data_IF_786109447070
#
_entry.id   IF_786109447070
#
_cell.length_a   1.000
_cell.length_b   1.000
_cell.length_c   1.000
_cell.angle_alpha   90.00
_cell.angle_beta   90.00
_cell.angle_gamma   90.00
#
_symmetry.space_group_name_H-M   'P 1'
#
loop_
_entity.id
_entity.type
_entity.pdbx_description
1 polymer ?
#
# COMPACT_ATOMS: atom_id res chain seq x y z
N UNK A 1 -19.53 72.38 -35.28
CA UNK A 1 -19.99 72.30 -33.87
C UNK A 1 -19.22 70.70 -33.77
N UNK A 2 -18.26 69.99 -32.80
CA UNK A 2 -17.54 69.12 -32.49
C UNK A 2 -18.09 68.44 -31.33
N UNK A 3 -17.80 67.24 -31.07
CA UNK A 3 -17.96 66.05 -30.01
C UNK A 3 -19.29 65.03 -29.72
N UNK A 4 -19.29 64.08 -30.26
CA UNK A 4 -20.56 63.24 -29.55
C UNK A 4 -20.11 63.24 -28.47
N UNK A 5 -20.94 62.72 -27.22
CA UNK A 5 -20.63 62.29 -25.63
C UNK A 5 -20.32 61.07 -25.90
N UNK A 6 -18.97 61.02 -25.01
CA UNK A 6 -18.44 60.04 -23.85
C UNK A 6 -19.93 58.53 -24.16
N UNK A 7 -19.17 57.59 -24.85
CA UNK A 7 -19.09 56.31 -24.43
C UNK A 7 -18.59 55.92 -23.04
N UNK A 8 -19.22 55.48 -21.80
CA UNK A 8 -18.41 55.42 -20.88
C UNK A 8 -19.26 54.04 -20.91
N UNK A 9 -17.76 52.98 -20.19
CA UNK A 9 -18.00 51.42 -19.86
C UNK A 9 -19.13 51.49 -18.69
N UNK A 10 -19.43 50.34 -19.29
CA UNK A 10 -20.42 49.32 -18.57
C UNK A 10 -20.19 48.12 -18.70
N UNK A 11 -18.98 47.56 -18.52
CA UNK A 11 -18.19 46.35 -18.09
C UNK A 11 -19.29 45.50 -16.86
N UNK A 12 -19.64 44.41 -17.81
CA UNK A 12 -20.39 43.39 -16.68
C UNK A 12 -19.50 42.45 -17.79
N UNK A 13 -18.38 42.12 -17.67
CA UNK A 13 -17.49 40.99 -18.03
C UNK A 13 -18.39 39.79 -16.52
N UNK A 14 -19.45 38.74 -17.01
CA UNK A 14 -19.79 37.86 -16.25
C UNK A 14 -18.38 36.40 -16.37
N UNK A 15 -17.92 37.21 -15.22
CA UNK A 15 -16.79 35.96 -14.93
C UNK A 15 -17.57 35.25 -14.16
N UNK A 16 -18.07 34.04 -14.76
CA UNK A 16 -18.77 32.60 -14.10
C UNK A 16 -16.86 31.95 -13.30
N UNK A 17 -17.26 31.80 -12.34
CA UNK A 17 -16.79 31.18 -11.21
C UNK A 17 -16.83 30.04 -11.53
N UNK A 18 -16.35 29.62 -12.23
CA UNK A 18 -16.00 27.99 -12.14
C UNK A 18 -15.68 27.81 -11.17
N UNK A 19 -15.86 27.24 -10.09
CA UNK A 19 -15.04 26.66 -8.57
C UNK A 19 -15.09 25.28 -9.56
N UNK A 20 -13.68 25.48 -9.77
CA UNK A 20 -12.96 23.63 -10.42
C UNK A 20 -12.62 23.30 -8.93
N UNK A 21 -13.04 22.63 -8.56
CA UNK A 21 -12.83 21.56 -6.82
C UNK A 21 -12.16 20.78 -8.03
N UNK A 22 -11.12 20.84 -7.73
CA UNK A 22 -9.86 20.07 -8.16
C UNK A 22 -10.21 19.01 -7.06
N UNK A 23 -10.61 18.41 -6.86
CA UNK A 23 -10.55 16.60 -6.05
C UNK A 23 -8.92 16.44 -6.59
N UNK A 24 -8.06 17.02 -5.60
CA UNK A 24 -7.04 15.72 -5.23
C UNK A 24 -7.44 14.86 -4.77
N UNK A 25 -7.90 13.90 -5.93
CA UNK A 25 -7.61 12.13 -5.20
C UNK A 25 -6.76 12.35 -4.70
N UNK A 26 -6.94 11.90 -3.06
CA UNK A 26 -5.08 11.49 -2.31
C UNK A 26 -4.96 10.43 -2.74
N UNK A 27 -4.02 10.34 -4.02
CA UNK A 27 -3.74 9.50 -4.30
C UNK A 27 -2.16 8.56 -3.57
N UNK A 28 -2.67 7.64 -3.07
CA UNK A 28 -1.36 6.55 -2.05
C UNK A 28 0.07 6.90 -3.46
N UNK A 29 1.22 8.19 -3.00
CA UNK A 29 2.13 8.55 -3.44
C UNK A 29 3.25 7.88 -3.40
N UNK A 30 3.10 6.33 -3.12
CA UNK A 30 3.91 5.08 -2.67
C UNK A 30 3.63 4.61 -3.79
N UNK A 31 3.49 4.59 -5.12
CA UNK A 31 3.85 3.64 -5.82
C UNK A 31 4.70 2.74 -6.46
N UNK A 32 5.64 3.22 -5.67
CA UNK A 32 7.09 2.12 -5.95
C UNK A 32 6.99 1.24 -5.57
N UNK A 33 6.40 0.32 -4.66
CA UNK A 33 5.79 -0.62 -4.21
C UNK A 33 5.20 -1.17 -4.64
N UNK A 34 3.87 -1.13 -6.39
CA UNK A 34 3.41 -1.64 -7.22
C UNK A 34 4.34 -2.59 -8.24
N UNK A 35 4.02 -3.78 -8.39
CA UNK A 35 4.74 -4.69 -8.97
C UNK A 35 4.48 -6.13 -9.21
N UNK A 36 5.09 -7.07 -10.04
CA UNK A 36 5.56 -8.31 -9.87
C UNK A 36 6.68 -8.66 -9.27
N UNK A 37 6.55 -9.51 -8.41
CA UNK A 37 7.97 -9.78 -7.49
C UNK A 37 7.91 -11.41 -7.86
N UNK A 38 8.56 -12.15 -8.12
CA UNK A 38 9.25 -13.23 -8.05
C UNK A 38 10.08 -13.84 -7.07
N UNK A 39 9.86 -14.91 -6.25
CA UNK A 39 10.99 -15.25 -5.68
C UNK A 39 10.49 -17.10 -4.64
N UNK A 40 10.60 -16.88 -3.58
CA UNK A 40 10.21 -18.42 -3.42
C UNK A 40 9.51 -18.24 -1.73
N UNK A 41 8.72 -19.57 -2.05
CA UNK A 41 7.98 -19.28 -0.73
C UNK A 41 8.25 -20.93 -0.20
N UNK A 42 8.64 -20.66 1.53
CA UNK A 42 8.84 -21.73 2.64
C UNK A 42 7.71 -21.56 3.55
N UNK A 43 7.47 -22.73 3.82
CA UNK A 43 7.02 -22.68 4.88
C UNK A 43 7.16 -23.90 6.17
N UNK A 44 6.42 -23.30 7.55
CA UNK A 44 7.19 -24.01 9.00
C UNK A 44 6.91 -25.47 9.19
N UNK A 45 5.84 -25.91 8.16
CA UNK A 45 5.42 -27.21 7.53
C UNK A 45 6.45 -28.54 7.90
N UNK A 46 7.55 -28.12 7.17
CA UNK A 46 9.03 -29.10 7.39
C UNK A 46 9.45 -29.18 8.44
N UNK A 47 9.04 -28.72 9.46
CA UNK A 47 9.77 -29.11 10.95
C UNK A 47 9.07 -30.52 11.70
N UNK A 48 7.63 -31.06 11.16
CA UNK A 48 7.02 -32.11 11.69
C UNK A 48 6.67 -33.33 10.88
N UNK A 49 7.79 -33.35 9.59
CA UNK A 49 7.66 -34.52 8.97
C UNK A 49 9.13 -34.10 8.31
N UNK A 50 9.91 -35.49 8.14
CA UNK A 50 11.32 -35.76 7.70
C UNK A 50 11.91 -35.71 6.34
N UNK A 51 11.05 -34.83 5.46
CA UNK A 51 10.92 -33.55 4.20
C UNK A 51 11.15 -32.08 4.74
N UNK A 52 12.79 -31.92 4.24
CA UNK A 52 12.69 -30.42 4.57
C UNK A 52 12.11 -29.97 3.05
N UNK A 53 10.82 -29.01 3.33
CA UNK A 53 10.13 -28.41 2.13
C UNK A 53 11.09 -27.32 1.35
N UNK A 54 12.18 -27.78 0.48
CA UNK A 54 12.77 -27.00 -0.34
C UNK A 54 11.54 -25.68 -1.11
N UNK A 55 12.34 -24.30 -0.69
CA UNK A 55 12.05 -23.18 -1.34
C UNK A 55 11.40 -23.07 -2.37
N UNK A 56 9.93 -23.34 -2.78
CA UNK A 56 9.30 -23.48 -3.98
C UNK A 56 9.27 -22.06 -4.77
N UNK A 57 9.60 -21.69 -6.14
CA UNK A 57 9.22 -20.78 -7.22
C UNK A 57 7.68 -19.92 -6.61
N UNK A 58 7.59 -18.72 -6.48
CA UNK A 58 6.16 -17.49 -6.23
C UNK A 58 6.28 -16.85 -6.66
N UNK A 59 5.38 -16.46 -7.45
CA UNK A 59 4.89 -14.56 -7.74
C UNK A 59 3.75 -14.03 -6.76
N UNK A 60 5.07 -13.07 -6.36
CA UNK A 60 3.74 -11.96 -5.57
C UNK A 60 3.38 -10.88 -6.38
N UNK A 61 1.83 -10.61 -6.76
CA UNK A 61 1.20 -8.99 -7.49
C UNK A 61 1.18 -8.36 -6.96
N UNK A 62 1.48 -7.19 -6.78
CA UNK A 62 1.33 -5.99 -5.74
C UNK A 62 0.30 -5.02 -6.47
N UNK A 63 -0.83 -4.42 -6.02
CA UNK A 63 -1.51 -3.36 -6.93
C UNK A 63 -2.19 -2.52 -5.79
N UNK A 64 -2.55 -1.36 -6.63
CA UNK A 64 -3.22 -0.26 -5.67
C UNK A 64 -4.99 -0.48 -5.71
N UNK A 65 -5.13 -0.72 -4.61
CA UNK A 65 -7.24 -1.10 -4.27
C UNK A 65 -7.69 0.31 -3.55
N UNK A 66 -8.25 1.32 -4.15
CA UNK A 66 -8.50 2.10 -3.21
C UNK A 66 -7.42 3.09 -2.56
N UNK A 67 -7.50 3.37 -0.93
CA UNK A 67 -6.42 3.92 -0.31
C UNK A 67 -5.38 2.75 -0.10
N UNK A 68 -5.32 1.60 -0.36
CA UNK A 68 -4.18 0.83 -0.22
C UNK A 68 -3.71 -0.22 -0.50
N UNK A 69 -2.78 -1.23 -0.50
CA UNK A 69 -2.30 -1.79 -1.65
C UNK A 69 -2.70 -3.72 -1.24
N UNK A 70 -3.33 -4.67 -2.31
CA UNK A 70 -3.32 -5.87 -2.43
C UNK A 70 -2.28 -6.48 -2.88
N UNK A 71 -1.96 -7.14 -2.00
CA UNK A 71 -0.62 -8.34 -2.50
C UNK A 71 -1.51 -9.52 -2.89
N UNK A 72 -1.48 -10.25 -4.06
CA UNK A 72 -2.18 -11.49 -4.68
C UNK A 72 -0.50 -12.71 -4.61
N UNK A 73 -0.09 -13.45 -3.71
CA UNK A 73 0.67 -14.33 -3.94
C UNK A 73 0.17 -15.70 -4.51
N UNK A 74 0.72 -16.12 -5.26
CA UNK A 74 0.28 -17.56 -5.99
C UNK A 74 1.45 -18.72 -6.70
N UNK A 75 1.48 -20.12 -6.05
CA UNK A 75 2.40 -20.72 -7.24
C UNK A 75 1.20 -22.03 -7.30
N UNK A 76 2.20 -23.33 -7.66
CA UNK A 76 1.59 -24.30 -7.93
C UNK A 76 0.66 -25.07 -6.91
N UNK A 77 1.06 -24.50 -5.82
CA UNK A 77 -0.08 -25.47 -4.72
C UNK A 77 -0.13 -24.30 -3.30
N UNK A 78 -0.11 -23.16 -3.87
CA UNK A 78 -0.57 -21.89 -2.66
C UNK A 78 -1.43 -21.14 -3.18
N UNK A 79 -2.52 -20.27 -3.14
CA UNK A 79 -2.79 -19.19 -3.45
C UNK A 79 -3.43 -18.56 -1.91
N UNK A 80 -2.59 -16.71 -2.28
CA UNK A 80 -3.56 -15.98 -1.23
C UNK A 80 -3.41 -14.56 -1.21
N UNK A 81 -4.94 -14.19 -1.01
CA UNK A 81 -4.27 -12.36 -1.08
C UNK A 81 -4.80 -11.56 0.28
N UNK A 82 -4.05 -10.60 0.23
CA UNK A 82 -4.21 -9.33 1.77
C UNK A 82 -4.38 -8.25 1.11
N UNK A 83 -5.11 -7.16 1.51
CA UNK A 83 -5.16 -5.97 1.97
C UNK A 83 -4.65 -5.07 3.22
N UNK A 84 -3.52 -4.23 2.63
CA UNK A 84 -2.21 -4.12 3.22
C UNK A 84 -1.79 -2.53 3.30
N UNK A 85 -2.02 -1.31 4.58
CA UNK A 85 -1.54 -0.34 4.44
C UNK A 85 -0.12 -0.22 4.65
N UNK A 86 0.37 0.79 4.12
CA UNK A 86 2.29 0.94 3.75
C UNK A 86 2.67 2.23 4.02
N UNK A 87 3.48 2.06 5.11
CA UNK A 87 3.73 3.24 5.84
C UNK A 87 5.80 3.62 5.94
N UNK A 88 6.03 4.64 5.25
CA UNK A 88 7.46 4.60 5.09
C UNK A 88 8.45 4.67 6.44
N UNK A 89 9.29 4.01 6.14
CA UNK A 89 10.23 3.77 7.46
C UNK A 89 11.60 3.71 6.84
N UNK A 90 12.22 4.81 6.55
CA UNK A 90 13.53 4.95 5.95
C UNK A 90 13.57 4.65 4.67
N UNK A 91 14.56 3.18 4.42
CA UNK A 91 15.09 2.46 3.06
C UNK A 91 13.48 1.77 3.04
N UNK A 92 12.96 1.17 4.07
CA UNK A 92 11.86 0.37 4.03
C UNK A 92 10.63 1.10 4.25
N UNK A 93 9.63 -0.05 3.06
CA UNK A 93 7.99 0.45 2.97
C UNK A 93 7.00 -0.41 4.06
N UNK A 94 6.63 -0.05 5.09
CA UNK A 94 6.18 -1.22 6.38
C UNK A 94 4.82 -1.67 5.93
N UNK A 95 4.51 -2.73 5.87
CA UNK A 95 3.11 -3.04 5.63
C UNK A 95 1.78 -3.37 7.47
N UNK A 96 1.00 -2.90 7.60
CA UNK A 96 -0.30 -3.54 7.86
C UNK A 96 -1.76 -3.67 7.71
N UNK A 97 -2.53 -4.53 8.72
CA UNK A 97 -3.35 -5.02 7.96
C UNK A 97 -4.27 -3.83 8.11
N UNK A 98 -5.50 -4.37 7.55
CA UNK A 98 -6.72 -2.89 6.86
C UNK A 98 -8.10 -3.42 7.56
N UNK A 99 -8.58 -2.78 7.86
CA UNK A 99 -10.75 -2.73 8.25
C UNK A 99 -10.78 -3.98 9.13
N UNK A 100 -11.16 -5.35 8.93
CA UNK A 100 -11.57 -6.43 9.69
C UNK A 100 -10.49 -7.12 9.73
N UNK A 101 -9.63 -7.36 8.88
CA UNK A 101 -7.96 -8.33 9.07
C UNK A 101 -7.51 -7.65 10.20
N UNK A 102 -7.53 -6.21 10.53
CA UNK A 102 -6.87 -5.63 11.87
C UNK A 102 -6.95 -6.24 12.60
N UNK A 103 -8.62 -5.66 13.24
CA UNK A 103 -9.47 -6.10 13.91
C UNK A 103 -8.94 -8.04 14.29
N UNK A 104 -9.54 -8.21 13.63
CA UNK A 104 -8.95 -9.77 13.61
C UNK A 104 -7.74 -10.38 14.00
N UNK A 105 -6.54 -9.61 13.45
CA UNK A 105 -5.64 -10.05 13.76
C UNK A 105 -5.31 -9.75 15.06
N UNK A 106 -5.49 -8.30 15.75
CA UNK A 106 -5.04 -7.52 17.11
C UNK A 106 -5.88 -7.89 18.29
N UNK A 107 -7.14 -8.20 17.66
CA UNK A 107 -8.30 -8.08 18.86
C UNK A 107 -8.90 -6.74 19.24
N UNK A 108 -7.95 -5.48 18.49
CA UNK A 108 -8.68 -4.20 18.89
C UNK A 108 -8.73 -3.32 17.55
N UNK A 109 -9.51 -2.13 17.72
CA UNK A 109 -10.13 -2.04 16.12
C UNK A 109 -8.71 -0.03 16.15
N UNK A 110 -8.52 -0.59 14.84
CA UNK A 110 -7.84 1.04 14.50
C UNK A 110 -8.94 2.12 14.67
N UNK A 111 -8.11 3.28 15.86
CA UNK A 111 -8.62 4.21 15.69
C UNK A 111 -9.50 5.16 14.83
N UNK A 112 -10.19 5.61 14.73
CA UNK A 112 -11.18 6.43 14.03
C UNK A 112 -10.74 7.56 12.99
N UNK A 113 -9.08 8.10 13.69
CA UNK A 113 -8.56 8.95 13.62
C UNK A 113 -8.34 8.89 12.04
N UNK A 114 -8.78 9.09 11.30
CA UNK A 114 -8.26 8.76 9.54
C UNK A 114 -7.01 9.00 9.20
N UNK A 115 -5.76 8.03 9.64
CA UNK A 115 -4.68 7.72 9.27
C UNK A 115 -4.80 7.39 7.57
N UNK A 116 -4.97 8.38 6.82
CA UNK A 116 -4.57 8.45 5.76
C UNK A 116 -3.24 9.35 5.92
N UNK A 117 -2.15 8.46 5.56
CA UNK A 117 -0.66 9.08 5.94
C UNK A 117 -0.51 10.38 6.26
N UNK A 118 -0.96 11.08 7.42
CA UNK A 118 -0.42 11.95 7.81
C UNK A 118 0.47 13.03 6.69
N UNK A 119 0.31 13.82 5.99
CA UNK A 119 1.44 13.93 5.10
C UNK A 119 2.73 15.09 5.28
N UNK A 120 3.47 14.80 6.45
CA UNK A 120 4.39 14.73 7.10
C UNK A 120 5.77 13.74 6.44
N UNK A 121 6.31 14.35 5.38
CA UNK A 121 7.14 13.65 4.87
C UNK A 121 8.40 13.44 5.92
N UNK A 122 8.68 12.31 6.77
CA UNK A 122 9.60 12.86 7.74
C UNK A 122 10.38 11.05 8.06
N UNK A 123 10.14 10.26 6.73
CA UNK A 123 10.74 9.20 7.23
C UNK A 123 10.30 8.03 8.26
N UNK A 124 8.91 8.69 8.80
CA UNK A 124 8.69 8.14 10.18
C UNK A 124 7.58 7.64 10.61
N UNK A 125 6.62 8.12 9.41
CA UNK A 125 5.42 7.45 9.31
C UNK A 125 4.70 6.24 9.99
N UNK A 126 5.59 5.28 9.79
CA UNK A 126 5.65 3.80 10.58
C UNK A 126 5.98 3.97 11.65
N UNK A 127 6.89 4.87 12.85
CA UNK A 127 6.62 4.58 14.00
C UNK A 127 5.79 5.28 14.93
N UNK A 128 4.93 6.56 13.74
CA UNK A 128 3.76 7.24 14.65
C UNK A 128 2.84 6.52 14.71
N UNK A 129 2.68 5.53 13.44
CA UNK A 129 1.49 4.56 13.13
C UNK A 129 1.17 3.52 14.12
N UNK A 130 2.99 2.54 15.06
CA UNK A 130 2.73 1.88 15.77
C UNK A 130 2.36 2.88 17.14
N UNK A 131 2.82 3.81 17.72
CA UNK A 131 2.23 4.42 18.39
C UNK A 131 0.98 4.87 18.85
N UNK A 132 0.19 5.00 17.89
CA UNK A 132 -1.19 5.40 17.57
C UNK A 132 -2.01 4.30 17.91
N UNK A 133 -1.66 3.34 17.17
CA UNK A 133 -2.70 2.58 16.73
C UNK A 133 -2.54 1.15 17.27
N UNK A 134 -0.77 0.44 18.38
CA UNK A 134 -0.20 -0.34 18.18
C UNK A 134 -0.14 -1.06 19.98
N UNK A 135 -0.42 -1.87 20.51
CA UNK A 135 0.29 -2.07 21.21
C UNK A 135 1.40 -2.61 21.17
N UNK A 136 2.41 -2.68 22.00
CA UNK A 136 4.09 -3.06 22.13
C UNK A 136 3.97 -5.10 21.15
N UNK A 137 2.61 -5.84 22.09
CA UNK A 137 2.36 -6.89 21.25
C UNK A 137 2.20 -7.50 19.74
N UNK A 138 1.74 -6.14 19.07
CA UNK A 138 1.26 -6.56 17.75
C UNK A 138 2.55 -6.75 16.86
N UNK A 139 2.49 -7.82 15.93
CA UNK A 139 3.38 -8.51 15.60
C UNK A 139 2.75 -8.11 13.84
N UNK A 140 4.26 -7.89 12.87
CA UNK A 140 3.93 -7.29 11.37
C UNK A 140 4.64 -8.50 10.73
N UNK A 141 4.08 -8.67 9.58
CA UNK A 141 4.39 -9.38 8.51
C UNK A 141 4.78 -9.29 7.39
N UNK A 142 5.26 -8.13 6.69
CA UNK A 142 5.95 -7.49 6.03
C UNK A 142 6.19 -6.19 5.40
N UNK A 143 7.47 -6.06 4.66
CA UNK A 143 7.98 -5.09 4.56
C UNK A 143 8.39 -4.93 2.76
N UNK A 144 8.55 -3.94 2.06
CA UNK A 144 9.07 -3.65 1.06
C UNK A 144 10.37 -3.01 1.75
N UNK A 145 11.62 -3.84 1.18
CA UNK A 145 13.08 -3.02 0.87
C UNK A 145 13.02 -1.87 -0.42
N UNK A 146 13.13 -0.92 -0.60
CA UNK A 146 13.30 0.08 -0.99
C UNK A 146 14.33 0.33 -2.08
N UNK A 147 15.51 0.39 -1.70
CA UNK A 147 16.89 -0.18 -2.17
C UNK A 147 17.28 -1.55 -2.90
N UNK A 148 16.72 -2.38 -2.81
CA UNK A 148 16.82 -3.64 -3.12
C UNK A 148 15.79 -3.97 -4.05
N UNK A 149 14.42 -3.42 -4.26
CA UNK A 149 13.07 -3.52 -4.58
C UNK A 149 13.15 -4.95 -4.71
N UNK A 150 13.04 -5.29 -3.21
CA UNK A 150 12.29 -6.41 -2.81
C UNK A 150 11.19 -6.43 -1.97
N UNK A 151 10.39 -7.70 -2.04
CA UNK A 151 9.72 -7.87 -0.67
C UNK A 151 9.65 -9.30 -0.41
N UNK A 152 9.35 -8.47 1.16
CA UNK A 152 8.90 -10.02 2.32
C UNK A 152 7.82 -10.27 2.86
N UNK A 153 7.11 -11.11 3.06
CA UNK A 153 5.82 -10.88 3.92
C UNK A 153 5.58 -12.64 3.99
N UNK A 154 4.88 -12.47 5.26
CA UNK A 154 4.51 -13.87 5.83
C UNK A 154 2.83 -13.51 5.87
N UNK A 155 2.36 -14.96 5.40
CA UNK A 155 0.97 -15.34 5.17
C UNK A 155 0.68 -16.38 6.03
N UNK A 156 -0.49 -16.14 7.52
CA UNK A 156 -0.85 -17.09 8.34
C UNK A 156 -1.58 -17.38 7.95
N UNK A 157 -2.03 -18.78 7.52
CA UNK A 157 -3.53 -19.63 6.97
C UNK A 157 -3.38 -20.89 7.72
N UNK A 158 -4.50 -20.87 8.66
CA UNK A 158 -4.56 -21.96 9.30
C UNK A 158 -3.56 -22.09 10.40
N UNK A 159 -3.13 -21.39 11.07
CA UNK A 159 -2.07 -21.61 11.90
C UNK A 159 -0.35 -21.93 11.41
N UNK A 160 -0.36 -22.02 9.98
CA UNK A 160 0.99 -22.16 9.17
C UNK A 160 1.34 -20.82 8.79
N UNK A 161 2.97 -20.79 8.49
CA UNK A 161 3.70 -19.81 8.59
C UNK A 161 3.64 -19.84 6.81
N UNK A 162 3.11 -18.98 6.01
CA UNK A 162 4.10 -19.26 4.35
C UNK A 162 4.92 -17.80 4.40
N UNK A 163 6.53 -18.13 3.94
CA UNK A 163 6.99 -16.57 4.02
C UNK A 163 7.39 -16.37 2.73
N UNK A 164 6.93 -15.69 1.98
CA UNK A 164 7.58 -15.20 0.61
C UNK A 164 8.77 -14.17 1.01
N UNK A 165 9.88 -14.57 -0.09
CA UNK A 165 10.42 -13.83 0.17
C UNK A 165 10.63 -13.52 -2.03
N UNK A 166 10.82 -11.83 -2.37
CA UNK A 166 11.08 -12.03 -4.14
C UNK A 166 11.29 -10.46 -4.01
N UNK A 167 11.98 -10.15 -5.35
CA UNK A 167 12.38 -9.31 -6.01
C UNK A 167 11.29 -8.62 -7.02
N UNK A 168 11.41 -7.50 -7.48
CA UNK A 168 10.39 -6.74 -8.30
C UNK A 168 10.97 -6.99 -9.37
N UNK A 169 10.67 -7.17 -10.32
CA UNK A 169 11.20 -7.93 -11.66
C UNK A 169 10.32 -6.53 -12.63
N UNK A 170 8.98 -6.03 -13.04
CA UNK A 170 8.35 -5.42 -13.44
C UNK A 170 7.18 -4.67 -12.78
N UNK A 171 6.38 -3.25 -13.36
CA UNK A 171 5.35 -3.08 -13.24
C UNK A 171 4.13 -3.49 -13.65
N UNK A 172 3.18 -3.88 -13.23
CA UNK A 172 1.95 -3.82 -13.79
C UNK A 172 1.24 -3.50 -15.23
N UNK A 173 1.64 -2.44 -15.18
CA UNK A 173 0.70 -1.48 -16.28
C UNK A 173 2.02 -1.73 -18.02
N UNK A 174 2.89 -2.59 -17.95
CA UNK A 174 3.58 -2.61 -19.15
C UNK A 174 2.94 -3.92 -19.57
N UNK A 175 1.78 -4.25 -19.43
CA UNK A 175 1.00 -5.70 -20.40
C UNK A 175 -0.31 -4.84 -20.41
N UNK A 176 -0.28 -3.75 -21.64
CA UNK A 176 -1.72 -3.67 -22.20
C UNK A 176 -2.74 -4.79 -22.99
N UNK A 177 -3.47 -5.04 -21.81
CA UNK A 177 -4.86 -5.85 -22.43
C UNK A 177 -5.70 -5.23 -23.37
#
# INVERSE_FOLDING_TARGET
>A
MKKYIIFKCLVILSIGIVIISCNKDDVISNTHVIGVYNGSLTTNLGSKSSIQDSPKSATAVVTVVGDNIQVYCYNEDFEAAISLNIFENGDFMMTCFVGEEFEKMYGHSLSQTNIVGYKQNNNLQWIQHLELEHKESDKHYGSFDMLNNSLSYTFLIDGVEYYFEGIREYEPEEIGF
#
